data_IF_737988967824
#
_entry.id   IF_737988967824
#
_cell.length_a   1.000
_cell.length_b   1.000
_cell.length_c   1.000
_cell.angle_alpha   90.00
_cell.angle_beta   90.00
_cell.angle_gamma   90.00
#
_symmetry.space_group_name_H-M   'P 1'
#
loop_
_entity.id
_entity.type
_entity.pdbx_description
1 polymer ?
#
# COMPACT_ATOMS: atom_id res chain seq x y z
N UNK A 1 -1.24 32.97 -49.45
CA UNK A 1 -0.32 32.82 -49.31
C UNK A 1 -0.38 32.40 -47.45
N UNK A 2 -1.19 31.46 -47.21
CA UNK A 2 -1.46 31.10 -46.02
C UNK A 2 0.07 30.33 -45.05
N UNK A 3 -0.08 31.12 -43.57
CA UNK A 3 0.21 29.58 -42.87
C UNK A 3 -0.75 29.92 -41.42
N UNK A 4 -0.99 29.67 -41.27
CA UNK A 4 -2.13 29.27 -39.76
C UNK A 4 -1.66 28.89 -38.70
N UNK A 5 -0.48 28.91 -37.91
CA UNK A 5 0.04 28.31 -37.06
C UNK A 5 -0.85 27.55 -36.31
N UNK A 6 -1.41 26.67 -36.67
CA UNK A 6 -2.44 25.59 -35.46
C UNK A 6 -1.98 25.40 -34.58
N UNK A 7 -2.69 26.29 -33.13
CA UNK A 7 -2.54 26.30 -31.67
C UNK A 7 -2.54 24.98 -31.27
N UNK A 8 -1.77 23.86 -31.18
CA UNK A 8 -1.79 22.64 -30.95
C UNK A 8 -2.40 22.18 -29.48
N UNK A 9 -3.87 22.28 -29.32
CA UNK A 9 -4.34 21.86 -28.29
C UNK A 9 -3.86 20.93 -27.75
N UNK A 10 -3.10 20.43 -27.47
CA UNK A 10 -3.06 18.94 -26.54
C UNK A 10 -4.03 18.31 -25.71
N UNK A 11 -4.76 18.06 -25.99
CA UNK A 11 -5.76 17.37 -24.92
C UNK A 11 -5.46 15.95 -24.58
N UNK A 12 -4.68 16.30 -23.51
CA UNK A 12 -4.50 15.18 -22.56
C UNK A 12 -5.67 14.42 -21.89
N UNK A 13 -6.12 13.38 -22.49
CA UNK A 13 -6.93 12.63 -22.22
C UNK A 13 -6.42 11.84 -20.78
N UNK A 14 -6.57 11.73 -20.19
CA UNK A 14 -6.23 10.97 -18.63
C UNK A 14 -7.44 10.47 -17.63
N UNK A 15 -7.60 9.33 -18.41
CA UNK A 15 -8.26 8.27 -18.15
C UNK A 15 -7.86 7.52 -16.52
N UNK A 16 -8.75 7.98 -15.62
CA UNK A 16 -8.24 7.26 -14.05
C UNK A 16 -9.56 6.78 -13.59
N UNK A 17 -9.20 5.32 -13.49
CA UNK A 17 -10.60 4.98 -13.16
C UNK A 17 -9.98 4.64 -11.43
N UNK A 18 -11.03 5.32 -11.16
CA UNK A 18 -11.63 5.50 -9.62
C UNK A 18 -13.12 5.42 -9.81
N UNK A 19 -13.42 3.91 -9.06
CA UNK A 19 -15.26 3.40 -9.15
C UNK A 19 -15.60 3.57 -10.39
N UNK A 20 -16.49 2.31 -10.35
CA UNK A 20 -17.12 1.88 -11.31
C UNK A 20 -18.59 3.09 -11.44
N UNK A 21 -18.71 3.32 -12.47
CA UNK A 21 -19.74 3.63 -13.18
C UNK A 21 -20.75 4.89 -12.89
N UNK A 22 -20.07 5.84 -11.92
CA UNK A 22 -21.15 6.92 -11.31
C UNK A 22 -19.66 7.80 -11.51
N UNK A 23 -20.15 9.07 -12.45
CA UNK A 23 -20.12 10.47 -11.55
C UNK A 23 -19.13 11.09 -10.81
N UNK A 24 -17.91 11.21 -10.93
CA UNK A 24 -16.78 12.25 -10.34
C UNK A 24 -16.25 12.27 -11.40
N UNK A 25 -16.36 13.31 -11.37
CA UNK A 25 -15.42 14.49 -12.49
C UNK A 25 -14.38 15.17 -11.20
N UNK A 26 -13.26 14.56 -10.97
CA UNK A 26 -12.04 15.13 -9.78
C UNK A 26 -11.33 16.14 -10.52
N UNK A 27 -11.22 16.73 -9.72
CA UNK A 27 -10.21 18.32 -10.41
C UNK A 27 -8.87 17.93 -10.21
N UNK A 28 -7.63 17.95 -11.00
CA UNK A 28 -6.21 17.60 -10.98
C UNK A 28 -5.98 17.31 -9.81
N UNK A 29 -6.13 18.71 -8.47
CA UNK A 29 -5.69 18.20 -7.06
C UNK A 29 -6.50 17.46 -6.53
N UNK A 30 -7.66 16.94 -6.47
CA UNK A 30 -8.21 16.08 -6.18
C UNK A 30 -7.67 14.44 -6.57
N UNK A 31 -7.29 14.31 -8.21
CA UNK A 31 -6.55 13.34 -8.32
C UNK A 31 -5.58 12.76 -8.03
N UNK A 32 -4.52 13.92 -8.02
CA UNK A 32 -2.85 13.84 -7.50
C UNK A 32 -2.98 13.25 -5.32
N UNK A 33 -4.30 14.06 -4.91
CA UNK A 33 -4.08 14.01 -3.77
C UNK A 33 -4.77 11.70 -3.66
N UNK A 34 -5.63 11.90 -4.02
CA UNK A 34 -6.31 10.18 -4.12
C UNK A 34 -4.75 9.50 -4.62
N UNK A 35 -4.21 9.93 -5.72
CA UNK A 35 -3.08 8.61 -6.08
C UNK A 35 -1.73 8.76 -4.88
N UNK A 36 -1.61 9.76 -4.51
CA UNK A 36 -0.88 10.48 -3.03
C UNK A 36 -0.97 9.38 -2.14
N UNK A 37 -2.29 8.95 -1.73
CA UNK A 37 -3.30 8.28 -0.46
C UNK A 37 -3.04 7.14 -0.68
N UNK A 38 -3.39 6.61 -2.34
CA UNK A 38 -3.13 5.55 -2.51
C UNK A 38 -2.00 4.54 -2.51
N UNK A 39 -0.53 5.51 -2.92
CA UNK A 39 0.93 5.31 -2.94
C UNK A 39 1.35 4.86 -1.41
N UNK A 40 0.53 5.90 -0.39
CA UNK A 40 1.17 5.57 0.96
C UNK A 40 0.67 4.21 1.08
N UNK A 41 -0.46 3.49 1.00
CA UNK A 41 -0.85 2.13 1.39
C UNK A 41 -0.11 1.51 0.56
N UNK A 42 0.64 1.69 -0.91
CA UNK A 42 1.36 0.24 -1.21
C UNK A 42 2.08 0.47 -0.45
N UNK A 43 2.84 1.77 -0.05
CA UNK A 43 4.37 2.11 0.18
C UNK A 43 4.62 1.39 2.26
N UNK A 44 3.28 1.46 2.56
CA UNK A 44 3.17 1.23 4.06
C UNK A 44 3.10 -0.19 4.33
N UNK A 45 2.22 -0.70 3.47
CA UNK A 45 1.35 -2.10 3.45
C UNK A 45 2.28 -3.27 2.57
N UNK A 46 1.87 -2.78 1.32
CA UNK A 46 2.44 -3.72 0.54
C UNK A 46 3.54 -4.31 0.04
N UNK A 47 4.61 -3.27 -0.16
CA UNK A 47 5.70 -3.01 0.12
C UNK A 47 6.60 -3.67 1.19
N UNK A 48 6.36 -3.22 2.35
CA UNK A 48 6.61 -3.73 3.54
C UNK A 48 6.16 -5.28 3.32
N UNK A 49 5.18 -6.02 3.08
CA UNK A 49 4.82 -7.65 3.31
C UNK A 49 5.33 -8.26 1.83
N UNK A 50 5.67 -7.46 0.56
CA UNK A 50 6.89 -8.11 -0.63
C UNK A 50 8.42 -8.08 0.11
N UNK A 51 8.88 -7.19 0.61
CA UNK A 51 10.25 -7.22 1.10
C UNK A 51 10.26 -8.10 2.69
N UNK A 52 9.44 -8.43 3.24
CA UNK A 52 9.59 -8.41 4.79
C UNK A 52 9.30 -9.51 4.91
N UNK A 53 8.00 -10.15 4.28
CA UNK A 53 7.19 -11.64 4.13
C UNK A 53 7.07 -12.30 2.75
N UNK A 54 7.99 -11.70 2.16
CA UNK A 54 7.67 -12.66 0.48
C UNK A 54 6.81 -13.12 0.04
N UNK A 55 5.76 -11.87 -0.09
CA UNK A 55 4.64 -12.49 0.24
C UNK A 55 4.30 -13.21 -1.58
N UNK A 56 4.57 -11.93 -2.45
CA UNK A 56 4.96 -12.58 -3.50
C UNK A 56 5.07 -13.66 -4.19
N UNK A 57 6.06 -14.62 -3.27
CA UNK A 57 6.89 -15.92 -3.65
C UNK A 57 6.00 -16.42 -2.78
N UNK A 58 5.19 -16.24 -2.05
CA UNK A 58 4.32 -17.10 -1.36
C UNK A 58 3.20 -18.14 -1.79
N UNK A 59 3.05 -19.36 -1.96
CA UNK A 59 2.48 -20.21 -2.89
C UNK A 59 0.99 -20.51 -2.72
N UNK A 60 0.69 -20.32 -0.91
CA UNK A 60 -0.28 -19.70 -0.35
C UNK A 60 -1.87 -19.56 -0.70
N UNK A 61 -2.00 -19.94 -2.40
CA UNK A 61 -3.10 -19.67 -3.16
C UNK A 61 -4.39 -19.89 -2.31
N UNK A 62 -4.61 -21.06 -1.21
CA UNK A 62 -5.76 -21.24 -0.67
C UNK A 62 -6.32 -20.53 0.36
N UNK A 63 -4.88 -19.92 1.18
CA UNK A 63 -5.02 -18.97 1.93
C UNK A 63 -4.43 -18.14 2.16
N UNK A 64 -4.68 -17.09 0.76
CA UNK A 64 -3.66 -15.99 0.77
C UNK A 64 -4.53 -14.79 1.47
N UNK A 65 -5.73 -14.96 1.14
CA UNK A 65 -6.82 -13.26 2.09
C UNK A 65 -6.48 -13.62 3.40
N UNK A 66 -7.03 -14.89 4.26
CA UNK A 66 -6.38 -15.16 5.85
C UNK A 66 -4.97 -14.32 5.91
N UNK A 67 -3.91 -15.19 5.38
CA UNK A 67 -3.03 -14.35 5.84
C UNK A 67 -2.03 -13.30 5.37
N UNK A 68 -3.11 -12.74 4.60
CA UNK A 68 -2.60 -11.56 4.76
C UNK A 68 -3.38 -10.90 5.75
N UNK A 69 -4.59 -10.73 6.03
CA UNK A 69 -4.87 -9.97 7.30
C UNK A 69 -4.05 -10.64 8.23
N UNK A 70 -3.34 -11.39 8.83
CA UNK A 70 -3.02 -12.12 9.68
C UNK A 70 -1.08 -11.15 9.97
N UNK A 71 -0.62 -11.03 8.51
CA UNK A 71 0.72 -10.21 8.53
C UNK A 71 0.36 -8.56 8.58
N UNK A 72 -1.42 -8.29 8.12
CA UNK A 72 -1.36 -6.65 8.46
C UNK A 72 -1.36 -6.36 9.94
N UNK A 73 -1.89 -7.64 10.88
CA UNK A 73 -1.85 -7.19 12.07
C UNK A 73 -0.73 -7.27 12.40
N UNK A 74 0.41 -8.49 12.33
CA UNK A 74 1.76 -8.32 12.95
C UNK A 74 2.33 -6.93 13.02
N UNK A 75 2.23 -6.28 11.38
CA UNK A 75 3.07 -5.26 10.83
C UNK A 75 2.41 -4.39 12.17
N UNK A 76 1.23 -3.96 12.52
CA UNK A 76 0.31 -3.35 13.18
C UNK A 76 1.18 -3.29 14.27
N UNK A 77 1.01 -4.18 14.96
CA UNK A 77 1.65 -4.48 16.40
C UNK A 77 3.15 -3.90 16.17
N UNK A 78 3.94 -4.73 15.50
CA UNK A 78 5.32 -4.14 15.20
C UNK A 78 5.40 -2.71 15.28
N UNK A 79 4.60 -1.69 14.61
CA UNK A 79 4.80 0.11 14.40
C UNK A 79 4.17 0.06 16.20
N UNK A 80 3.43 -0.16 16.67
CA UNK A 80 2.82 -0.20 18.12
C UNK A 80 3.95 -0.36 18.85
N UNK A 81 4.89 -1.20 19.16
CA UNK A 81 6.09 -1.49 19.70
C UNK A 81 7.61 -0.34 19.09
N UNK A 82 7.07 0.44 18.42
CA UNK A 82 8.10 1.83 18.37
C UNK A 82 9.67 1.07 17.11
N UNK A 83 9.17 0.23 16.74
CA UNK A 83 10.58 -0.33 15.72
C UNK A 83 10.17 1.03 14.35
N UNK A 84 11.58 1.17 14.30
CA UNK A 84 12.12 2.06 12.83
C UNK A 84 11.65 0.97 12.13
N UNK A 85 12.09 -0.59 12.06
CA UNK A 85 12.05 -1.00 10.65
C UNK A 85 11.68 -2.42 11.18
N UNK A 86 10.35 -2.22 10.58
CA UNK A 86 9.30 -4.08 10.32
C UNK A 86 10.33 -4.88 10.47
N UNK A 87 11.66 -5.26 9.65
CA UNK A 87 12.42 -6.73 9.47
C UNK A 87 13.16 -6.63 10.84
N UNK A 88 12.84 -5.75 11.75
CA UNK A 88 13.82 -5.64 13.01
C UNK A 88 12.85 -6.22 14.39
N UNK A 89 11.53 -5.57 14.05
CA UNK A 89 10.45 -5.84 14.94
C UNK A 89 10.14 -7.34 14.80
N UNK A 90 9.96 -7.81 13.45
CA UNK A 90 9.61 -9.44 12.74
C UNK A 90 10.66 -9.90 13.48
N UNK A 91 11.97 -10.04 13.37
CA UNK A 91 13.36 -10.67 13.60
C UNK A 91 12.93 -10.82 15.66
N UNK A 92 12.66 -9.58 16.69
CA UNK A 92 12.79 -9.42 17.72
C UNK A 92 11.64 -10.33 18.15
N UNK A 93 10.68 -10.09 17.50
CA UNK A 93 9.48 -11.25 18.36
C UNK A 93 9.54 -12.69 17.55
N UNK A 94 10.43 -12.83 16.37
CA UNK A 94 10.70 -14.28 16.23
C UNK A 94 11.80 -15.09 17.25
N UNK A 95 12.58 -13.90 17.64
CA UNK A 95 13.56 -14.66 18.27
C UNK A 95 13.30 -14.87 19.55
N UNK A 96 12.53 -14.62 20.45
CA UNK A 96 11.58 -14.55 21.66
C UNK A 96 9.83 -14.59 21.47
N UNK A 97 9.78 -15.58 21.27
CA UNK A 97 8.17 -15.69 20.58
C UNK A 97 7.16 -15.65 22.27
N UNK A 98 7.75 -15.98 23.56
CA UNK A 98 7.10 -15.67 24.70
C UNK A 98 6.96 -13.89 24.29
N UNK A 99 7.71 -13.34 24.35
CA UNK A 99 7.76 -11.86 24.76
C UNK A 99 7.13 -11.06 23.25
N UNK A 100 7.28 -11.66 21.57
CA UNK A 100 6.70 -11.70 20.71
C UNK A 100 5.32 -11.42 21.02
N UNK A 101 4.47 -12.64 21.61
CA UNK A 101 3.11 -12.84 21.70
C UNK A 101 2.46 -12.17 22.68
N UNK A 102 3.27 -11.59 24.18
CA UNK A 102 3.02 -10.73 25.25
C UNK A 102 2.94 -9.37 24.12
N UNK A 103 3.08 -9.06 23.50
CA UNK A 103 2.60 -7.40 22.82
C UNK A 103 1.39 -7.48 21.96
N UNK A 104 0.86 -8.75 22.03
CA UNK A 104 -0.67 -8.72 21.73
C UNK A 104 -1.59 -8.35 22.40
N UNK A 105 -1.13 -8.78 23.80
CA UNK A 105 -2.18 -7.87 25.05
C UNK A 105 -1.53 -6.78 25.60
N UNK A 106 -0.46 -6.08 24.91
CA UNK A 106 -0.31 -4.81 24.72
C UNK A 106 -1.15 -3.99 23.97
N UNK A 107 -1.64 -4.26 22.94
CA UNK A 107 -2.45 -3.53 21.87
C UNK A 107 -3.46 -3.12 21.65
#
# INVERSE_FOLDING_TARGET
>A
MERQIQGKCSSEEVIVIYGGGRGLNPTPRELSRWVRGHWEIENGVFWVLDVTYNEDRNNARKVGRPLHAIRCAAINVIRLQGFRYIPDGRKAASARPDRGLAWLYNC
#
